data_IF_467004558316
#
_entry.id   IF_467004558316
#
_cell.length_a   1.000
_cell.length_b   1.000
_cell.length_c   1.000
_cell.angle_alpha   90.00
_cell.angle_beta   90.00
_cell.angle_gamma   90.00
#
_symmetry.space_group_name_H-M   'P 1'
#
loop_
_entity.id
_entity.type
_entity.pdbx_description
1 polymer ?
#
# COMPACT_ATOMS: atom_id res chain seq x y z
N UNK A 1 57.08 -5.33 32.12
CA UNK A 1 56.25 -5.21 31.07
C UNK A 1 55.40 -5.86 31.11
N UNK A 2 53.72 -5.24 31.54
CA UNK A 2 52.60 -5.99 31.44
C UNK A 2 52.02 -5.62 30.15
N UNK A 3 51.70 -6.76 29.47
CA UNK A 3 51.26 -7.03 28.57
C UNK A 3 49.60 -7.24 28.42
N UNK A 4 49.10 -5.90 28.26
CA UNK A 4 47.25 -5.84 28.17
C UNK A 4 46.80 -6.37 27.15
N UNK A 5 46.27 -7.42 27.13
CA UNK A 5 45.77 -7.83 26.36
C UNK A 5 44.04 -7.57 26.11
N UNK A 6 44.37 -6.73 24.99
CA UNK A 6 42.95 -6.11 24.16
C UNK A 6 42.31 -6.97 23.71
N UNK A 7 41.15 -7.58 24.54
CA UNK A 7 40.21 -8.08 23.59
C UNK A 7 39.58 -7.21 22.73
N UNK A 8 39.44 -7.56 21.58
CA UNK A 8 38.70 -7.05 20.49
C UNK A 8 37.58 -7.98 20.79
N UNK A 9 36.42 -7.31 21.32
CA UNK A 9 34.89 -7.71 21.60
C UNK A 9 34.32 -7.65 20.24
N UNK A 10 34.38 -8.50 19.21
CA UNK A 10 34.17 -8.79 18.23
C UNK A 10 31.80 -8.36 17.98
N UNK A 11 31.64 -7.45 18.59
CA UNK A 11 30.49 -7.06 18.18
C UNK A 11 30.08 -7.63 17.21
N UNK A 12 30.02 -9.32 17.17
CA UNK A 12 28.93 -10.03 15.84
C UNK A 12 28.22 -8.70 15.76
N UNK A 13 27.33 -7.82 14.73
CA UNK A 13 26.10 -7.48 14.72
C UNK A 13 25.10 -8.51 14.81
N UNK A 14 24.31 -8.60 15.48
CA UNK A 14 23.10 -9.44 15.64
C UNK A 14 22.69 -9.52 14.42
N UNK A 15 22.85 -10.84 13.60
CA UNK A 15 22.27 -10.92 12.19
C UNK A 15 21.75 -11.66 12.51
N UNK A 16 19.90 -10.78 13.32
CA UNK A 16 19.12 -11.05 12.38
C UNK A 16 18.00 -10.47 13.43
N UNK A 17 18.33 -8.98 12.73
CA UNK A 17 17.37 -7.98 13.38
C UNK A 17 15.72 -8.48 13.26
N UNK A 18 15.01 -8.47 14.16
CA UNK A 18 13.66 -8.79 14.89
C UNK A 18 12.55 -8.53 13.47
N UNK A 19 12.34 -9.67 13.35
CA UNK A 19 11.44 -9.61 12.27
C UNK A 19 10.33 -8.18 12.35
N UNK A 20 10.13 -7.50 11.45
CA UNK A 20 9.78 -6.02 11.20
C UNK A 20 8.20 -6.40 11.49
N UNK A 21 7.65 -8.02 11.11
CA UNK A 21 6.53 -7.96 10.87
C UNK A 21 5.57 -8.68 11.69
N UNK A 22 6.54 -9.29 13.23
CA UNK A 22 5.99 -9.78 14.45
C UNK A 22 4.74 -9.38 15.07
N UNK A 23 3.73 -10.18 15.20
CA UNK A 23 2.76 -9.66 16.05
C UNK A 23 1.49 -8.89 15.57
N UNK A 24 0.61 -8.73 15.87
CA UNK A 24 -1.08 -7.85 15.48
C UNK A 24 -0.35 -6.79 14.78
N UNK A 25 -1.37 -6.39 13.18
CA UNK A 25 -1.56 -5.18 13.12
C UNK A 25 -2.87 -5.12 12.03
N UNK A 26 -3.25 -3.81 12.23
CA UNK A 26 -4.89 -3.68 11.86
C UNK A 26 -4.02 -2.70 10.58
N UNK A 27 -5.00 -3.60 9.76
CA UNK A 27 -4.80 -3.29 7.82
C UNK A 27 -6.24 -2.36 7.33
N UNK A 28 -6.34 -2.20 6.43
CA UNK A 28 -7.12 -1.43 5.41
C UNK A 28 -7.60 -2.72 4.75
N UNK A 29 -6.92 -3.52 3.97
CA UNK A 29 -7.84 -5.09 3.54
C UNK A 29 -7.17 -6.30 3.99
N UNK A 30 -7.80 -7.48 3.66
CA UNK A 30 -6.77 -8.61 3.47
C UNK A 30 -5.69 -8.86 2.83
N UNK A 31 -4.83 -9.65 3.28
CA UNK A 31 -3.71 -9.49 2.80
C UNK A 31 -3.84 -11.00 1.70
N UNK A 32 -4.36 -10.94 0.83
CA UNK A 32 -4.27 -12.25 -0.21
C UNK A 32 -4.55 -10.97 -1.84
N UNK A 33 -5.09 -12.06 -2.70
CA UNK A 33 -4.27 -11.09 -4.14
C UNK A 33 -3.88 -10.30 -4.55
N UNK A 34 -2.88 -10.78 -4.26
CA UNK A 34 -1.36 -10.13 -4.67
C UNK A 34 -1.35 -9.73 -5.78
N UNK A 35 -1.59 -10.38 -6.56
CA UNK A 35 -1.91 -10.03 -8.36
C UNK A 35 -2.66 -8.95 -9.01
N UNK A 36 -3.40 -8.23 -8.20
CA UNK A 36 -4.14 -7.79 -8.21
C UNK A 36 -3.24 -5.98 -8.82
N UNK A 37 -3.69 -5.30 -9.88
CA UNK A 37 -2.54 -4.45 -10.05
C UNK A 37 -2.51 -3.37 -9.52
N UNK A 38 -3.43 -2.73 -8.55
CA UNK A 38 -3.32 -1.87 -7.72
C UNK A 38 -3.06 -2.16 -6.22
N UNK A 39 -2.58 -3.46 -5.77
CA UNK A 39 -2.56 -3.64 -4.47
C UNK A 39 -0.92 -3.74 -4.32
N UNK A 40 -0.47 -2.25 -4.48
CA UNK A 40 0.47 -1.75 -4.46
C UNK A 40 1.15 -1.69 -3.25
N UNK A 41 0.63 -1.30 -2.10
CA UNK A 41 1.03 -0.68 -0.80
C UNK A 41 0.12 -1.85 0.20
N UNK A 42 0.61 -1.98 1.16
CA UNK A 42 -0.20 -2.45 2.14
C UNK A 42 0.50 -1.95 3.45
N UNK A 43 -0.86 -1.37 4.36
CA UNK A 43 -0.01 -0.35 5.37
C UNK A 43 -0.67 -1.33 6.55
N UNK A 44 0.53 -1.24 7.58
CA UNK A 44 0.08 -1.82 8.68
C UNK A 44 0.28 -1.19 10.09
N UNK A 45 -0.92 -0.89 10.67
CA UNK A 45 -0.44 -0.08 12.00
C UNK A 45 -1.01 -0.89 13.35
N UNK A 46 -0.01 -0.59 14.51
CA UNK A 46 -0.47 -1.05 15.88
C UNK A 46 -1.12 -0.71 16.64
N UNK A 47 -2.21 0.93 15.80
CA UNK A 47 -2.73 1.57 16.74
C UNK A 47 -4.06 1.80 16.02
N UNK A 48 -5.17 0.84 16.76
CA UNK A 48 -6.51 1.04 16.36
C UNK A 48 -7.43 1.31 17.18
N UNK A 49 -8.53 2.33 17.18
CA UNK A 49 -10.03 2.26 18.05
C UNK A 49 -10.79 1.79 17.28
N UNK A 50 -10.54 1.12 16.11
CA UNK A 50 -11.26 0.21 15.34
C UNK A 50 -12.40 -0.68 15.81
N UNK A 51 -13.71 -0.83 15.91
CA UNK A 51 -14.66 -1.38 16.44
C UNK A 51 -14.57 -2.56 15.24
N UNK A 52 -14.11 -2.15 14.30
CA UNK A 52 -14.60 -3.38 12.93
C UNK A 52 -13.56 -2.65 11.59
N UNK A 53 -12.72 -3.72 11.35
CA UNK A 53 -11.59 -3.91 10.62
C UNK A 53 -10.45 -5.08 9.77
N UNK A 54 -9.32 -4.92 9.25
CA UNK A 54 -8.92 -6.09 9.37
C UNK A 54 -7.84 -6.35 10.19
N UNK A 55 -7.60 -7.60 10.60
CA UNK A 55 -6.44 -7.32 11.40
C UNK A 55 -5.53 -8.84 10.47
N UNK A 56 -4.17 -8.64 10.40
CA UNK A 56 -3.21 -9.36 10.20
C UNK A 56 -2.06 -9.71 11.30
N UNK A 57 -1.95 -10.71 11.76
CA UNK A 57 -1.33 -11.36 12.56
C UNK A 57 -0.42 -12.78 11.77
N UNK A 58 1.51 -11.57 12.23
CA UNK A 58 2.59 -12.37 11.73
C UNK A 58 2.88 -13.82 12.74
N UNK A 59 2.44 -14.72 12.75
CA UNK A 59 3.36 -15.75 13.84
C UNK A 59 4.93 -16.48 13.29
N UNK A 60 5.21 -16.18 14.42
CA UNK A 60 6.93 -16.14 14.31
C UNK A 60 6.59 -18.15 15.04
N UNK A 61 6.09 -18.83 13.76
CA UNK A 61 6.14 -20.59 14.00
C UNK A 61 6.98 -21.07 12.98
N UNK A 62 7.70 -22.47 13.01
CA UNK A 62 8.37 -23.12 12.19
C UNK A 62 7.63 -23.06 10.27
N UNK A 63 6.80 -22.71 10.43
CA UNK A 63 5.90 -22.59 8.72
C UNK A 63 6.08 -20.42 8.56
N UNK A 64 6.40 -20.02 8.89
CA UNK A 64 6.63 -18.42 9.42
C UNK A 64 4.70 -18.19 8.47
N UNK A 65 3.45 -18.23 9.78
CA UNK A 65 2.13 -18.23 8.79
C UNK A 65 1.90 -16.38 9.10
N UNK A 66 1.23 -16.34 8.23
CA UNK A 66 0.01 -15.27 8.71
C UNK A 66 -1.48 -15.35 8.33
N UNK A 67 -2.41 -14.75 9.43
CA UNK A 67 -3.51 -14.95 9.35
C UNK A 67 -4.25 -13.40 8.95
N UNK A 68 -5.23 -13.17 8.15
CA UNK A 68 -5.81 -11.60 7.64
C UNK A 68 -6.80 -11.76 7.56
N UNK A 69 -7.48 -11.49 8.77
CA UNK A 69 -9.27 -11.74 8.86
C UNK A 69 -9.81 -10.07 8.88
N UNK A 70 -10.51 -9.99 8.21
CA UNK A 70 -11.56 -9.07 9.07
C UNK A 70 -12.48 -9.46 10.74
N UNK A 71 -12.37 -8.31 11.40
CA UNK A 71 -13.13 -8.36 12.76
C UNK A 71 -14.10 -7.30 12.54
N UNK A 72 -15.18 -7.50 13.41
CA UNK A 72 -16.66 -6.57 14.07
C UNK A 72 -16.95 -7.27 15.55
N UNK A 73 -17.54 -5.77 16.60
CA UNK A 73 -18.01 -6.16 17.92
C UNK A 73 -19.26 -7.37 18.05
N UNK A 74 -19.51 -8.35 17.26
CA UNK A 74 -20.57 -8.71 16.61
C UNK A 74 -21.81 -8.29 15.80
N UNK A 75 -22.38 -9.22 14.87
CA UNK A 75 -23.28 -9.16 13.96
C UNK A 75 -23.64 -10.38 12.95
N UNK A 76 -24.73 -9.65 12.19
CA UNK A 76 -25.13 -10.62 11.15
C UNK A 76 -24.13 -10.89 9.62
N UNK A 77 -22.61 -10.42 10.00
CA UNK A 77 -21.36 -10.33 9.11
C UNK A 77 -21.04 -11.17 8.22
N UNK A 78 -20.25 -11.41 6.87
CA UNK A 78 -19.61 -12.30 7.03
C UNK A 78 -18.22 -11.95 7.47
N UNK A 79 -17.36 -13.24 7.47
CA UNK A 79 -16.15 -12.95 8.30
C UNK A 79 -14.85 -13.46 7.46
N UNK A 80 -14.38 -13.30 6.45
CA UNK A 80 -13.76 -13.26 5.24
C UNK A 80 -12.48 -13.34 6.17
N UNK A 81 -11.03 -14.71 5.83
CA UNK A 81 -9.61 -14.65 6.25
C UNK A 81 -9.10 -15.43 5.14
N UNK A 82 -7.73 -14.92 5.51
CA UNK A 82 -6.80 -15.53 4.30
C UNK A 82 -5.91 -15.76 5.46
N UNK A 83 -5.61 -17.35 5.15
CA UNK A 83 -4.24 -17.83 5.54
C UNK A 83 -3.10 -18.26 4.68
N UNK A 84 -1.55 -17.32 5.14
CA UNK A 84 -0.95 -17.66 4.18
C UNK A 84 0.80 -18.14 5.11
N UNK A 85 2.10 -17.52 4.10
CA UNK A 85 3.29 -17.85 4.55
C UNK A 85 3.83 -16.33 4.10
N UNK A 86 4.69 -16.23 4.98
CA UNK A 86 5.54 -15.43 4.66
C UNK A 86 7.15 -16.00 4.93
N UNK A 87 8.42 -15.00 3.90
CA UNK A 87 9.45 -15.51 3.93
C UNK A 87 10.24 -14.20 4.25
N UNK A 88 11.10 -13.78 4.92
CA UNK A 88 11.92 -12.79 4.81
C UNK A 88 13.22 -13.04 3.53
N UNK A 89 13.21 -12.14 2.68
CA UNK A 89 13.81 -12.61 1.55
C UNK A 89 15.23 -12.12 1.39
N UNK A 90 15.08 -10.97 2.30
CA UNK A 90 16.28 -9.98 2.26
C UNK A 90 16.14 -9.30 3.45
N UNK A 91 16.86 -8.52 4.29
CA UNK A 91 16.41 -7.69 5.39
C UNK A 91 15.58 -6.67 5.39
N UNK A 92 15.30 -6.23 3.86
CA UNK A 92 14.16 -4.91 3.64
C UNK A 92 13.39 -5.70 2.89
N UNK A 93 13.16 -7.07 2.77
CA UNK A 93 11.87 -7.35 1.76
C UNK A 93 11.57 -8.77 1.94
N UNK A 94 10.16 -9.28 2.33
CA UNK A 94 9.40 -9.78 2.30
C UNK A 94 8.32 -10.39 1.36
N UNK A 95 8.53 -11.92 0.80
CA UNK A 95 7.73 -12.70 0.43
C UNK A 95 6.60 -12.94 0.77
N UNK A 96 5.22 -12.67 0.57
CA UNK A 96 4.03 -13.28 1.11
C UNK A 96 3.31 -13.77 0.11
N UNK A 97 3.02 -15.40 0.56
CA UNK A 97 1.97 -16.02 -0.61
C UNK A 97 0.73 -16.18 0.28
N UNK A 98 -0.77 -16.22 -0.68
CA UNK A 98 -1.69 -16.59 0.14
C UNK A 98 -1.98 -17.72 -0.24
N UNK A 99 -2.63 -18.11 0.27
CA UNK A 99 -2.65 -20.41 0.65
C UNK A 99 -3.94 -20.53 0.41
N UNK A 100 -4.98 -19.71 1.18
CA UNK A 100 -6.62 -20.61 1.37
C UNK A 100 -7.02 -18.85 1.79
N UNK A 101 -8.23 -19.23 1.53
CA UNK A 101 -9.52 -17.78 1.51
C UNK A 101 -10.57 -18.87 2.17
N UNK A 102 -11.01 -18.39 3.18
CA UNK A 102 -12.23 -18.74 3.96
C UNK A 102 -13.28 -17.89 4.56
N UNK A 103 -14.63 -17.73 4.13
CA UNK A 103 -15.50 -16.95 4.41
C UNK A 103 -16.66 -17.65 5.63
N UNK A 104 -16.88 -17.42 6.63
CA UNK A 104 -17.85 -17.77 7.48
C UNK A 104 -19.32 -16.55 7.90
N UNK A 105 -19.80 -16.84 8.72
CA UNK A 105 -21.02 -15.79 9.70
C UNK A 105 -22.34 -16.04 8.63
N UNK A 106 -22.91 -14.67 8.80
CA UNK A 106 -24.59 -14.28 8.35
C UNK A 106 -24.55 -14.54 6.98
N UNK A 107 -23.44 -15.42 6.36
CA UNK A 107 -23.86 -15.41 4.62
C UNK A 107 -23.50 -16.74 4.12
N UNK A 108 -22.94 -16.59 2.81
CA UNK A 108 -22.76 -18.50 2.08
C UNK A 108 -21.10 -18.49 2.71
N UNK A 109 -21.10 -19.33 2.72
CA UNK A 109 -19.62 -20.11 3.46
C UNK A 109 -19.02 -20.34 2.49
N UNK A 110 -17.62 -20.10 1.87
CA UNK A 110 -16.61 -20.12 0.99
C UNK A 110 -15.05 -20.70 1.68
N UNK A 111 -14.83 -21.80 0.78
CA UNK A 111 -13.69 -21.79 0.95
C UNK A 111 -12.71 -22.08 -0.28
N UNK A 112 -11.80 -21.81 -0.30
CA UNK A 112 -10.82 -21.88 -1.46
C UNK A 112 -9.62 -22.20 -1.00
N UNK A 113 -8.64 -22.82 -2.28
CA UNK A 113 -7.07 -22.44 -1.96
C UNK A 113 -6.76 -21.52 -3.10
N UNK A 114 -5.79 -20.72 -2.78
CA UNK A 114 -5.46 -19.57 -3.77
C UNK A 114 -4.28 -20.13 -4.53
N UNK A 115 -4.05 -20.33 -5.55
CA UNK A 115 -2.88 -21.00 -6.52
C UNK A 115 -2.19 -19.45 -7.34
N UNK A 116 -0.34 -19.60 -6.96
CA UNK A 116 0.32 -18.92 -7.21
C UNK A 116 -0.40 -17.63 -6.61
N UNK A 117 -1.01 -17.19 -5.27
CA UNK A 117 -1.19 -15.63 -5.04
C UNK A 117 0.18 -15.20 -4.21
N UNK A 118 1.28 -15.19 -4.67
CA UNK A 118 2.48 -14.70 -4.72
C UNK A 118 3.21 -13.27 -4.35
N UNK A 119 3.29 -12.41 -4.08
CA UNK A 119 4.79 -10.51 -3.71
C UNK A 119 5.41 -11.20 -3.45
N UNK A 120 5.90 -10.64 -3.84
CA UNK A 120 7.38 -9.38 -2.79
C UNK A 120 7.33 -8.19 -2.47
N UNK A 121 7.37 -7.86 -1.83
CA UNK A 121 6.99 -6.60 -0.99
C UNK A 121 8.35 -6.06 -0.24
N UNK A 122 8.72 -4.68 -0.77
CA UNK A 122 9.83 -3.74 0.30
C UNK A 122 9.13 -3.60 1.40
N UNK A 123 9.82 -3.82 2.73
CA UNK A 123 9.75 -3.33 4.31
C UNK A 123 10.10 -1.86 4.42
N UNK A 124 8.71 -1.05 4.59
CA UNK A 124 9.56 0.28 4.86
C UNK A 124 8.83 0.69 6.36
N UNK A 125 9.90 0.80 7.52
CA UNK A 125 9.41 1.35 8.97
C UNK A 125 9.23 2.84 8.67
N UNK A 126 8.30 3.06 8.87
CA UNK A 126 7.23 4.43 9.32
C UNK A 126 7.35 4.81 10.55
N UNK A 127 7.66 4.09 11.31
CA UNK A 127 7.81 3.88 13.01
C UNK A 127 7.30 2.35 13.64
N UNK A 128 7.97 2.67 14.80
CA UNK A 128 7.67 1.01 15.74
C UNK A 128 6.06 0.78 15.46
N UNK A 129 5.06 1.42 15.06
CA UNK A 129 3.88 1.08 15.09
C UNK A 129 3.30 1.05 13.79
N UNK A 130 4.01 1.49 13.11
CA UNK A 130 3.40 1.62 11.06
C UNK A 130 4.44 1.22 10.43
N UNK A 131 4.36 0.58 9.30
CA UNK A 131 4.99 -0.32 8.36
C UNK A 131 4.47 0.11 7.13
N UNK A 132 4.71 0.42 6.22
CA UNK A 132 4.60 -0.29 4.77
C UNK A 132 5.06 -1.25 3.94
N UNK A 133 4.58 -2.10 3.51
CA UNK A 133 4.98 -3.21 2.60
C UNK A 133 4.65 -2.61 1.24
N UNK A 134 5.55 -2.42 0.41
CA UNK A 134 5.52 -1.13 -0.68
C UNK A 134 6.07 -3.08 -1.89
N UNK A 135 5.12 -3.25 -2.63
CA UNK A 135 5.22 -4.13 -3.55
C UNK A 135 5.96 -4.13 -5.06
N UNK A 136 7.18 -4.72 -4.85
CA UNK A 136 8.31 -5.02 -5.60
C UNK A 136 8.50 -5.71 -6.37
N UNK A 137 8.66 -5.56 -7.97
CA UNK A 137 8.95 -5.82 -9.08
C UNK A 137 10.52 -6.62 -9.11
N UNK A 138 11.29 -5.58 -8.78
CA UNK A 138 12.69 -5.88 -9.04
C UNK A 138 13.61 -5.98 -7.97
N UNK A 139 13.30 -5.89 -6.73
CA UNK A 139 13.82 -5.64 -5.22
C UNK A 139 15.00 -4.38 -5.70
N UNK A 140 14.89 -3.53 -6.25
CA UNK A 140 15.37 -2.79 -6.25
C UNK A 140 15.30 -1.30 -5.02
N UNK A 141 15.85 -1.54 -4.03
CA UNK A 141 15.94 -0.61 -2.83
C UNK A 141 15.65 0.89 -3.14
N UNK A 142 16.37 1.83 -3.78
CA UNK A 142 16.35 2.64 -3.98
C UNK A 142 15.09 3.11 -4.60
N UNK A 143 14.88 2.62 -5.58
CA UNK A 143 13.37 2.78 -6.23
C UNK A 143 11.99 2.06 -5.47
N UNK A 144 12.11 1.25 -4.77
CA UNK A 144 11.21 0.91 -3.60
C UNK A 144 11.43 1.89 -2.25
N UNK A 145 11.73 2.38 -1.63
CA UNK A 145 12.06 3.93 -1.12
C UNK A 145 11.93 4.63 -1.26
N UNK A 146 11.69 5.49 -2.41
CA UNK A 146 11.50 6.11 -3.40
C UNK A 146 9.67 6.27 -3.28
N UNK A 147 9.39 4.82 -3.77
CA UNK A 147 7.68 4.48 -3.80
C UNK A 147 7.32 4.97 -2.42
N UNK A 148 7.99 4.18 -1.50
CA UNK A 148 7.61 4.32 0.22
C UNK A 148 7.51 5.67 0.49
N UNK A 149 8.24 6.58 0.03
CA UNK A 149 8.27 8.19 0.54
C UNK A 149 7.19 8.69 -0.29
N UNK A 150 6.63 8.21 -1.26
CA UNK A 150 5.93 9.04 -2.09
C UNK A 150 4.45 8.51 -1.29
N UNK A 151 4.27 7.43 -1.48
CA UNK A 151 3.22 6.38 -0.10
C UNK A 151 2.96 7.03 0.77
N UNK A 152 3.79 7.53 1.71
CA UNK A 152 3.74 8.22 2.66
C UNK A 152 3.57 10.24 2.70
N UNK A 153 3.16 10.29 1.68
CA UNK A 153 2.61 11.61 1.31
C UNK A 153 1.67 11.33 0.85
N UNK A 154 0.66 10.87 -0.03
CA UNK A 154 -0.33 10.44 -0.30
C UNK A 154 -1.05 9.84 0.64
N UNK A 155 -0.63 9.03 1.67
CA UNK A 155 -1.45 8.73 2.40
C UNK A 155 -1.92 9.32 3.53
N UNK A 156 -3.47 9.96 4.34
CA UNK A 156 -3.26 10.46 5.45
C UNK A 156 -3.87 11.82 4.71
N UNK A 157 -3.93 12.19 3.48
CA UNK A 157 -4.43 13.67 2.87
C UNK A 157 -5.88 13.86 3.55
N UNK A 158 -6.42 15.17 3.85
CA UNK A 158 -7.27 15.10 4.66
C UNK A 158 -8.60 15.38 3.47
N UNK A 159 -9.63 14.42 3.68
CA UNK A 159 -10.78 14.61 2.34
C UNK A 159 -11.17 16.03 2.35
N UNK A 160 -11.37 17.43 2.95
CA UNK A 160 -11.83 18.22 2.62
C UNK A 160 -11.23 19.32 1.64
N UNK A 161 -9.77 18.44 1.62
CA UNK A 161 -8.76 19.50 0.56
C UNK A 161 -8.98 19.43 -0.83
N UNK A 162 -9.76 18.45 -1.26
CA UNK A 162 -9.96 17.70 -2.91
C UNK A 162 -11.05 18.43 -3.46
N UNK A 163 -11.75 19.26 -2.60
CA UNK A 163 -13.26 20.17 -2.75
C UNK A 163 -12.39 20.86 -3.85
N UNK A 164 -13.29 21.67 -4.51
CA UNK A 164 -13.30 23.23 -4.98
C UNK A 164 -12.21 23.08 -6.24
N UNK A 165 -11.23 21.91 -6.54
CA UNK A 165 -10.13 22.10 -7.38
C UNK A 165 -10.33 22.15 -8.99
N UNK A 166 -9.61 23.08 -9.68
CA UNK A 166 -10.06 23.53 -11.29
C UNK A 166 -9.64 22.24 -11.93
N UNK A 167 -10.37 21.26 -12.44
CA UNK A 167 -10.09 19.81 -12.96
C UNK A 167 -9.49 20.35 -14.64
N UNK A 168 -8.36 19.64 -14.98
CA UNK A 168 -8.09 19.75 -16.64
C UNK A 168 -8.40 19.02 -17.22
N UNK A 169 -8.26 17.64 -17.37
CA UNK A 169 -9.01 17.04 -17.78
C UNK A 169 -10.36 15.65 -17.24
N UNK A 170 -11.52 15.70 -18.14
CA UNK A 170 -12.46 14.65 -17.87
C UNK A 170 -12.71 13.57 -18.62
N UNK A 171 -13.30 12.36 -18.19
CA UNK A 171 -12.92 11.05 -19.03
C UNK A 171 -13.95 10.78 -18.42
N UNK A 172 -14.97 9.50 -19.50
CA UNK A 172 -15.90 8.65 -19.17
C UNK A 172 -15.29 7.52 -18.26
N UNK A 173 -15.79 7.04 -17.74
CA UNK A 173 -15.01 5.79 -16.60
C UNK A 173 -16.29 4.71 -16.40
N UNK A 174 -15.68 3.68 -16.07
CA UNK A 174 -16.38 2.93 -15.09
C UNK A 174 -15.91 1.80 -14.19
N UNK A 175 -16.70 2.26 -12.87
CA UNK A 175 -16.49 2.65 -11.45
C UNK A 175 -15.60 3.35 -10.86
N UNK A 176 -15.01 3.08 -10.25
CA UNK A 176 -14.12 3.88 -9.21
C UNK A 176 -12.58 3.32 -8.91
N UNK A 177 -12.03 2.56 -10.07
CA UNK A 177 -10.95 1.68 -10.16
C UNK A 177 -9.94 3.11 -10.51
N UNK A 178 -8.59 2.79 -9.77
CA UNK A 178 -7.67 3.62 -10.79
C UNK A 178 -7.31 3.68 -12.60
N UNK A 179 -6.77 4.81 -13.05
CA UNK A 179 -7.07 4.41 -14.68
C UNK A 179 -5.93 4.58 -15.21
N UNK A 180 -4.71 4.08 -14.84
CA UNK A 180 -3.10 4.23 -15.11
C UNK A 180 -2.92 4.66 -16.56
N UNK A 181 -3.88 4.29 -17.31
CA UNK A 181 -3.63 4.92 -19.16
C UNK A 181 -4.33 6.06 -19.10
N UNK A 182 -5.09 6.74 -18.51
CA UNK A 182 -5.25 8.19 -18.69
C UNK A 182 -4.60 9.17 -17.65
N UNK A 183 -4.04 8.36 -16.72
CA UNK A 183 -2.87 9.17 -16.13
C UNK A 183 -1.44 9.60 -16.93
N UNK A 184 -1.14 8.11 -17.71
CA UNK A 184 -0.30 8.33 -18.89
C UNK A 184 -0.99 9.00 -20.02
N UNK A 185 -1.91 9.32 -20.40
CA UNK A 185 -2.49 10.26 -21.46
C UNK A 185 -2.57 11.76 -20.50
N UNK A 186 -3.06 11.86 -19.25
CA UNK A 186 -2.84 13.09 -18.62
C UNK A 186 -1.16 13.88 -18.74
N UNK A 187 -0.31 12.58 -17.99
CA UNK A 187 1.08 13.52 -18.45
C UNK A 187 1.81 13.68 -19.65
N UNK A 188 1.58 12.98 -20.53
CA UNK A 188 1.74 13.37 -21.43
C UNK A 188 0.75 14.41 -22.07
N UNK A 189 -0.60 14.74 -22.12
CA UNK A 189 -0.96 15.54 -23.22
C UNK A 189 -1.21 16.86 -22.53
N UNK A 190 -1.30 16.67 -21.16
CA UNK A 190 -1.78 17.89 -19.87
C UNK A 190 0.13 18.20 -19.48
N UNK A 191 0.29 17.78 -18.94
CA UNK A 191 2.03 17.68 -18.04
C UNK A 191 2.84 18.21 -19.31
N UNK A 192 2.66 17.45 -20.46
CA UNK A 192 3.85 17.47 -21.70
C UNK A 192 5.23 16.73 -21.03
N UNK A 193 4.91 15.85 -20.58
CA UNK A 193 6.14 14.71 -20.38
C UNK A 193 6.38 14.06 -21.30
N UNK A 194 7.46 14.16 -22.00
CA UNK A 194 8.43 13.71 -22.66
C UNK A 194 9.03 11.87 -22.13
N UNK A 195 9.28 12.00 -21.23
CA UNK A 195 9.79 10.81 -20.28
C UNK A 195 9.01 10.85 -18.54
N UNK A 196 8.65 9.95 -18.71
CA UNK A 196 7.63 9.68 -17.22
C UNK A 196 7.84 8.00 -16.61
N UNK A 197 7.00 8.14 -15.33
CA UNK A 197 7.03 6.78 -14.61
C UNK A 197 5.91 7.29 -13.93
N UNK A 198 5.02 6.44 -13.61
CA UNK A 198 3.69 6.32 -12.24
C UNK A 198 4.85 5.56 -11.30
N UNK A 199 5.17 6.44 -10.59
CA UNK A 199 5.94 5.31 -9.25
C UNK A 199 5.28 4.72 -8.16
N UNK A 200 4.05 5.52 -7.85
CA UNK A 200 3.27 4.87 -6.61
C UNK A 200 1.71 5.37 -7.12
N UNK A 201 0.55 4.58 -6.95
CA UNK A 201 -0.39 4.84 -6.76
C UNK A 201 -1.56 4.87 -5.34
N UNK A 202 -2.29 5.64 -5.15
CA UNK A 202 -2.72 5.11 -3.67
C UNK A 202 -4.45 5.34 -3.65
N UNK A 203 -5.56 4.86 -3.21
CA UNK A 203 -6.66 5.21 -3.17
C UNK A 203 -7.09 6.39 -1.58
N UNK A 204 -7.56 7.14 -2.21
CA UNK A 204 -7.61 8.47 -0.87
C UNK A 204 -8.70 7.44 -0.38
N UNK A 205 -8.27 6.65 1.06
CA UNK A 205 -9.21 6.10 2.13
C UNK A 205 -10.56 5.67 1.89
N UNK A 206 -11.35 6.26 2.17
CA UNK A 206 -13.09 5.82 2.05
C UNK A 206 -13.62 6.62 0.40
N UNK A 207 -12.96 7.75 0.05
CA UNK A 207 -13.27 8.25 -1.18
C UNK A 207 -13.15 7.41 -2.63
N UNK A 208 -13.91 7.56 -3.76
CA UNK A 208 -13.57 7.23 -4.89
C UNK A 208 -12.72 8.32 -5.43
N UNK A 209 -11.52 8.37 -4.86
CA UNK A 209 -10.14 8.74 -5.72
C UNK A 209 -8.87 8.36 -5.39
N UNK A 210 -8.10 8.85 -6.50
CA UNK A 210 -6.75 8.35 -6.37
C UNK A 210 -5.90 9.02 -6.34
N UNK A 211 -4.65 9.12 -6.11
CA UNK A 211 -2.99 10.06 -6.15
C UNK A 211 -2.11 9.08 -7.05
N UNK A 212 -1.75 9.61 -7.84
CA UNK A 212 -0.83 9.50 -8.51
C UNK A 212 0.56 9.76 -8.55
N UNK A 213 1.60 9.45 -8.09
CA UNK A 213 2.99 10.63 -8.23
C UNK A 213 3.72 9.77 -9.87
N UNK A 214 3.68 11.26 -10.44
CA UNK A 214 4.31 10.64 -11.27
C UNK A 214 6.00 11.56 -11.49
N UNK A 215 6.88 10.74 -11.74
CA UNK A 215 7.99 11.27 -11.87
C UNK A 215 8.48 11.71 -13.33
N UNK A 216 8.80 12.86 -14.03
CA UNK A 216 9.61 13.12 -15.13
C UNK A 216 10.91 12.79 -14.73
N UNK A 217 11.47 11.71 -16.12
CA UNK A 217 12.28 10.94 -15.66
C UNK A 217 13.82 12.00 -16.36
N UNK A 218 13.37 13.01 -16.65
CA UNK A 218 14.41 14.37 -17.38
C UNK A 218 14.80 15.42 -16.05
N UNK A 219 13.84 15.74 -15.45
CA UNK A 219 14.11 16.73 -14.29
C UNK A 219 14.28 16.23 -12.74
N UNK A 220 13.90 14.52 -13.00
CA UNK A 220 13.43 13.84 -11.71
C UNK A 220 12.59 14.82 -10.61
N UNK A 221 11.19 15.87 -11.35
CA UNK A 221 10.71 16.07 -10.54
C UNK A 221 9.14 15.28 -10.31
N UNK A 222 8.46 15.64 -9.42
CA UNK A 222 7.29 14.49 -9.00
C UNK A 222 5.96 15.46 -9.07
N UNK A 223 5.37 14.88 -9.79
CA UNK A 223 3.84 15.67 -10.15
C UNK A 223 2.44 14.58 -9.41
N UNK A 224 1.65 15.15 -8.55
CA UNK A 224 0.84 14.24 -8.32
C UNK A 224 -0.72 14.43 -8.83
N UNK A 225 -1.04 13.40 -9.43
CA UNK A 225 -2.33 13.81 -10.38
C UNK A 225 -3.22 13.08 -9.52
N UNK A 226 -4.55 13.67 -9.08
CA UNK A 226 -5.56 13.11 -8.56
C UNK A 226 -6.31 12.76 -9.42
N UNK A 227 -6.85 11.91 -9.49
CA UNK A 227 -8.41 11.05 -9.92
C UNK A 227 -9.21 11.35 -9.20
N UNK A 228 -10.10 11.96 -9.45
CA UNK A 228 -11.59 11.82 -8.69
C UNK A 228 -12.76 11.26 -9.85
N UNK A 229 -13.25 9.46 -8.91
CA UNK A 229 -14.58 9.26 -9.92
C UNK A 229 -15.83 9.95 -9.10
N UNK A 230 -16.75 10.41 -10.13
CA UNK A 230 -18.47 10.47 -9.53
C UNK A 230 -19.42 10.32 -10.51
N UNK A 231 -20.60 10.22 -10.07
CA UNK A 231 -21.95 10.42 -11.10
C UNK A 231 -22.11 11.40 -11.50
N UNK A 232 -22.47 11.95 -12.51
CA UNK A 232 -23.20 12.93 -13.36
C UNK A 232 -24.28 12.64 -13.68
N UNK A 233 -25.20 13.58 -13.59
CA UNK A 233 -27.18 13.41 -13.97
C UNK A 233 -26.97 12.16 -15.03
N UNK A 234 -27.83 11.40 -15.01
CA UNK A 234 -28.59 10.25 -15.89
C UNK A 234 -27.09 8.75 -15.75
N UNK A 235 -26.97 8.67 -14.26
CA UNK A 235 -25.74 7.98 -13.67
C UNK A 235 -24.44 7.48 -14.67
N UNK A 236 -24.03 8.66 -15.61
CA UNK A 236 -22.83 8.48 -16.24
C UNK A 236 -21.70 8.59 -15.04
N UNK A 237 -21.39 7.88 -14.83
CA UNK A 237 -19.63 7.70 -14.33
C UNK A 237 -18.33 8.71 -15.29
N UNK A 238 -17.96 9.18 -14.36
CA UNK A 238 -16.87 10.00 -15.17
C UNK A 238 -15.88 9.77 -14.01
N UNK A 239 -14.38 10.30 -14.16
CA UNK A 239 -13.26 10.47 -13.74
C UNK A 239 -12.84 11.96 -14.21
N UNK A 240 -12.81 12.67 -13.11
CA UNK A 240 -12.00 14.18 -13.02
C UNK A 240 -10.59 14.12 -12.91
N UNK A 241 -9.79 14.88 -13.34
CA UNK A 241 -7.92 15.16 -12.81
C UNK A 241 -7.66 15.99 -13.08
N UNK A 242 -7.13 16.39 -11.99
CA UNK A 242 -6.18 17.50 -11.79
C UNK A 242 -4.94 16.99 -10.94
N UNK A 243 -3.83 17.92 -11.06
CA UNK A 243 -2.13 17.86 -10.25
C UNK A 243 -1.99 19.13 -9.37
N UNK A 244 -1.36 18.36 -8.65
CA UNK A 244 -0.50 19.43 -7.20
C UNK A 244 1.01 18.94 -7.21
N UNK A 245 1.82 20.02 -7.31
CA UNK A 245 3.13 19.65 -6.78
C UNK A 245 3.02 19.20 -5.44
N UNK A 246 4.52 18.57 -5.22
CA UNK A 246 4.79 18.27 -3.77
C UNK A 246 4.57 18.67 -2.40
N UNK A 247 5.00 20.59 -2.95
CA UNK A 247 4.72 21.19 -1.65
C UNK A 247 3.15 21.37 -1.21
N UNK A 248 2.12 21.50 -2.27
CA UNK A 248 0.63 21.56 -2.33
C UNK A 248 0.21 20.11 -1.01
N UNK A 249 0.92 18.86 -1.91
CA UNK A 249 0.16 17.36 -1.31
C UNK A 249 0.45 17.66 0.02
N UNK A 250 1.34 17.76 0.76
CA UNK A 250 2.01 17.96 1.98
C UNK A 250 1.00 19.20 2.75
N UNK A 251 0.88 20.13 1.99
CA UNK A 251 -0.47 20.78 2.91
C UNK A 251 -1.81 20.02 3.16
N UNK A 252 -1.85 18.96 2.22
CA UNK A 252 -3.12 18.42 2.32
C UNK A 252 -3.36 17.66 3.93
N UNK A 253 -2.15 17.10 4.21
CA UNK A 253 -1.74 16.53 5.32
C UNK A 253 -2.34 17.76 6.76
N UNK A 254 -1.82 18.67 6.71
CA UNK A 254 -2.18 19.91 7.98
C UNK A 254 -3.14 20.64 8.08
#
# INVERSE_FOLDING_TARGET
MKHILITLLLCAPSIYAQNPLEGEWITASLFGNFKEEYQNLLVLTREGRESFRYATVFEKNDKNQYKSSYFAPCGNDCFPSITGTFELIAPSYVRLNALTFEQYGDCEKKNKTLHNDTADYYIYKVSDKKIFLVKSTSKNEKEDQEKAKNYLLVTGIKDNVLYNRKHKMKVEAKGIAPLPAQIEKYATDILHLKKFKILAYNQLEDRAAWVFAVKDLTTGAITYVIQENYYEAKDKEVADFFDCTEAEIKKFRE
#
